data_IF_886168158857
#
_entry.id   IF_886168158857
#
_cell.length_a   1.000
_cell.length_b   1.000
_cell.length_c   1.000
_cell.angle_alpha   90.00
_cell.angle_beta   90.00
_cell.angle_gamma   90.00
#
_symmetry.space_group_name_H-M   'P 1'
#
loop_
_entity.id
_entity.type
_entity.pdbx_description
1 polymer ?
#
# COMPACT_ATOMS: atom_id res chain seq x y z
N UNK A 1 -16.38 -7.46 11.54
CA UNK A 1 -15.45 -6.35 10.80
C UNK A 1 -16.40 -5.22 9.32
N UNK A 2 -16.36 -4.60 9.60
CA UNK A 2 -17.32 -3.70 7.77
C UNK A 2 -16.34 -3.13 7.10
N UNK A 3 -15.81 -3.52 5.91
CA UNK A 3 -15.26 -3.30 5.10
C UNK A 3 -15.81 -2.00 3.94
N UNK A 4 -15.76 -0.84 3.99
CA UNK A 4 -16.35 -0.16 3.32
C UNK A 4 -16.58 -0.70 1.78
N UNK A 5 -17.49 0.28 1.38
CA UNK A 5 -17.64 -0.40 -0.33
C UNK A 5 -17.01 0.37 -1.14
N UNK A 6 -16.91 -0.39 -2.00
CA UNK A 6 -15.47 -0.43 -2.93
C UNK A 6 -16.53 1.37 -3.92
N UNK A 7 -17.35 1.48 -3.82
CA UNK A 7 -18.32 2.44 -5.04
C UNK A 7 -18.55 3.31 -4.12
N UNK A 8 -16.96 3.91 -3.36
CA UNK A 8 -17.42 5.51 -2.47
C UNK A 8 -17.65 7.05 -3.41
N UNK A 9 -18.02 7.53 -3.18
CA UNK A 9 -17.90 9.14 -3.52
C UNK A 9 -16.70 9.65 -3.31
N UNK A 10 -15.67 10.29 -4.24
CA UNK A 10 -14.36 10.72 -4.32
C UNK A 10 -14.01 11.91 -4.67
N UNK A 11 -13.28 12.69 -4.34
CA UNK A 11 -13.03 14.24 -4.88
C UNK A 11 -11.49 13.82 -5.05
N UNK A 12 -11.43 14.38 -6.61
CA UNK A 12 -10.18 14.37 -7.50
C UNK A 12 -9.67 15.74 -7.45
N UNK A 13 -8.15 16.10 -7.89
CA UNK A 13 -7.70 16.75 -8.14
C UNK A 13 -6.56 16.37 -9.23
N UNK A 14 -7.02 17.60 -10.37
CA UNK A 14 -6.01 17.24 -11.28
C UNK A 14 -5.33 18.62 -11.85
N UNK A 15 -3.78 18.64 -12.29
CA UNK A 15 -2.86 19.52 -12.09
C UNK A 15 -1.81 18.98 -13.35
N UNK A 16 -0.79 19.93 -13.98
CA UNK A 16 0.34 19.53 -14.78
C UNK A 16 1.11 19.38 -13.84
N UNK A 17 2.23 18.18 -14.22
CA UNK A 17 3.35 18.04 -13.68
C UNK A 17 4.07 19.18 -13.60
N UNK A 18 4.35 19.83 -12.55
CA UNK A 18 5.58 20.88 -12.46
C UNK A 18 6.93 20.71 -13.25
N UNK A 19 7.27 19.10 -13.45
CA UNK A 19 8.55 18.93 -14.39
C UNK A 19 8.52 18.20 -15.57
N UNK A 20 6.84 18.18 -16.14
CA UNK A 20 6.64 18.23 -17.41
C UNK A 20 7.87 18.76 -18.40
N UNK A 21 8.03 18.74 -19.68
CA UNK A 21 8.51 19.40 -20.67
C UNK A 21 7.62 20.15 -21.22
N UNK A 22 7.68 21.21 -22.00
CA UNK A 22 6.57 22.04 -22.88
C UNK A 22 6.06 21.55 -23.67
N UNK A 23 6.82 20.11 -24.19
CA UNK A 23 6.27 19.56 -25.78
C UNK A 23 5.35 18.31 -25.28
N UNK A 24 5.88 17.84 -23.81
CA UNK A 24 5.36 16.56 -23.26
C UNK A 24 4.52 16.93 -22.27
N UNK A 25 3.28 17.48 -22.16
CA UNK A 25 2.60 17.92 -21.02
C UNK A 25 2.52 16.20 -20.09
N UNK A 26 2.78 15.86 -19.00
CA UNK A 26 1.95 14.80 -18.07
C UNK A 26 1.05 15.49 -17.12
N UNK A 27 0.01 15.15 -16.42
CA UNK A 27 -0.77 15.37 -15.93
C UNK A 27 -1.07 14.29 -14.47
N UNK A 28 -1.33 14.43 -13.53
CA UNK A 28 -1.73 14.47 -12.36
C UNK A 28 -3.01 14.44 -11.95
N UNK A 29 -3.57 13.01 -11.66
CA UNK A 29 -5.09 13.42 -10.80
C UNK A 29 -4.92 12.18 -9.88
N UNK A 30 -5.40 13.39 -8.88
CA UNK A 30 -4.64 12.55 -7.24
C UNK A 30 -6.40 12.68 -6.54
N UNK A 31 -6.62 10.98 -6.14
CA UNK A 31 -7.69 11.03 -5.43
C UNK A 31 -7.55 11.42 -3.67
N UNK A 32 -7.74 13.13 -3.40
CA UNK A 32 -8.25 13.56 -2.17
C UNK A 32 -8.90 12.71 -1.26
N UNK A 33 -9.78 12.26 -1.30
CA UNK A 33 -10.80 11.23 -0.18
C UNK A 33 -9.59 9.99 0.23
N UNK A 34 -9.08 9.69 -0.18
CA UNK A 34 -7.93 8.44 0.37
C UNK A 34 -6.57 9.25 0.36
N UNK A 35 -6.01 9.94 -0.19
CA UNK A 35 -4.59 10.63 0.18
C UNK A 35 -4.89 11.69 1.65
N UNK A 36 -6.30 12.05 2.02
CA UNK A 36 -6.42 12.64 3.43
C UNK A 36 -7.03 12.04 4.85
N UNK A 37 -7.17 10.81 3.70
CA UNK A 37 -7.40 9.46 5.15
C UNK A 37 -6.67 9.48 6.46
N UNK A 38 -7.32 8.67 7.22
CA UNK A 38 -6.33 8.42 8.40
C UNK A 38 -5.96 7.19 8.39
N UNK A 39 -5.57 6.73 6.86
CA UNK A 39 -5.34 4.88 7.33
C UNK A 39 -3.35 5.28 7.17
N UNK A 40 -3.17 4.24 8.17
CA UNK A 40 -1.80 4.04 8.35
C UNK A 40 -1.45 2.38 8.08
N UNK A 41 -0.24 2.08 8.04
CA UNK A 41 0.13 1.13 8.07
C UNK A 41 0.31 0.07 9.15
N UNK A 42 -0.67 -0.80 9.52
CA UNK A 42 -0.55 -1.71 11.04
C UNK A 42 0.94 -2.59 11.27
N UNK A 43 1.22 -3.01 9.94
CA UNK A 43 2.32 -3.48 10.04
C UNK A 43 3.14 -3.62 11.84
N UNK A 44 3.72 -4.87 12.10
CA UNK A 44 4.13 -4.52 13.16
C UNK A 44 3.30 -4.00 14.64
N UNK A 45 1.55 -4.12 14.62
CA UNK A 45 1.01 -3.33 15.23
C UNK A 45 -0.42 -4.03 15.58
N UNK A 46 -0.55 -5.24 14.66
CA UNK A 46 -1.87 -5.83 14.75
C UNK A 46 -2.32 -5.96 13.48
N UNK A 47 -1.69 -6.28 12.48
CA UNK A 47 -1.91 -6.03 10.79
C UNK A 47 -2.19 -8.00 10.67
N UNK A 48 -4.10 -7.79 10.33
CA UNK A 48 -4.38 -9.36 10.32
C UNK A 48 -3.76 -9.40 8.98
N UNK A 49 -3.16 -9.21 8.03
CA UNK A 49 -2.70 -9.73 6.73
C UNK A 49 -1.30 -10.11 7.24
N UNK A 50 -0.81 -10.09 8.21
CA UNK A 50 0.50 -11.53 8.82
C UNK A 50 0.07 -12.23 9.76
N UNK A 51 -1.07 -12.82 9.94
CA UNK A 51 -1.00 -13.99 10.54
C UNK A 51 -1.42 -15.14 9.74
N UNK A 52 -0.36 -15.80 9.96
CA UNK A 52 -0.54 -17.10 9.39
C UNK A 52 -1.51 -18.07 9.22
N UNK A 53 -2.16 -18.12 10.51
CA UNK A 53 -3.30 -19.05 10.52
C UNK A 53 -4.76 -18.28 10.56
N UNK A 54 -4.72 -17.38 9.29
CA UNK A 54 -5.67 -16.56 8.69
C UNK A 54 -5.17 -16.40 7.23
N UNK A 55 -5.15 -17.34 6.53
CA UNK A 55 -4.25 -17.45 4.59
C UNK A 55 -4.90 -16.28 3.85
N UNK A 56 -6.22 -16.42 4.17
CA UNK A 56 -6.72 -15.26 3.51
C UNK A 56 -7.24 -13.87 3.52
N UNK A 57 -6.29 -13.24 4.51
CA UNK A 57 -6.14 -12.00 5.09
C UNK A 57 -5.07 -12.02 4.20
N UNK A 58 -4.98 -10.01 3.81
CA UNK A 58 -4.04 -9.15 3.47
C UNK A 58 -3.60 -9.38 2.82
N UNK A 59 -2.62 -8.18 2.04
CA UNK A 59 -1.85 -8.27 1.08
C UNK A 59 -0.75 -9.69 0.68
N UNK A 60 -0.30 -9.38 1.92
CA UNK A 60 1.03 -10.76 2.07
C UNK A 60 0.42 -12.30 1.59
N UNK A 61 -0.70 -12.72 1.66
CA UNK A 61 -1.48 -14.17 1.30
C UNK A 61 -1.12 -13.82 -0.07
N UNK A 62 -0.81 -13.17 -0.92
CA UNK A 62 -1.36 -13.30 -2.27
C UNK A 62 0.16 -13.80 -3.15
N UNK A 63 1.18 -13.29 -2.53
CA UNK A 63 2.21 -12.69 -3.51
C UNK A 63 2.34 -11.74 -3.81
N UNK A 64 3.62 -11.36 -4.50
CA UNK A 64 3.87 -9.60 -4.86
C UNK A 64 4.03 -9.93 -6.55
N UNK A 65 3.13 -9.60 -7.55
CA UNK A 65 3.64 -9.62 -9.03
C UNK A 65 4.83 -8.56 -9.06
N UNK A 66 5.79 -8.86 -9.58
CA UNK A 66 6.21 -7.86 -10.26
C UNK A 66 5.33 -7.12 -11.44
N UNK A 67 6.15 -5.63 -11.11
CA UNK A 67 5.77 -4.48 -12.53
C UNK A 67 6.40 -4.61 -13.82
N UNK A 68 7.69 -5.53 -13.85
CA UNK A 68 8.43 -5.68 -14.32
C UNK A 68 9.87 -6.64 -14.31
N UNK A 69 10.64 -6.36 -15.68
CA UNK A 69 11.40 -7.13 -15.52
C UNK A 69 12.93 -6.92 -14.30
N UNK A 70 12.60 -5.37 -14.58
CA UNK A 70 13.69 -4.65 -13.59
C UNK A 70 13.28 -4.24 -12.29
N UNK A 71 12.00 -4.86 -11.81
CA UNK A 71 11.60 -4.91 -10.17
C UNK A 71 11.88 -5.85 -9.65
N UNK A 72 11.49 -7.18 -10.45
CA UNK A 72 12.13 -8.33 -10.08
C UNK A 72 13.83 -8.68 -10.25
N UNK A 73 14.25 -8.01 -10.98
CA UNK A 73 15.80 -8.10 -10.52
C UNK A 73 16.51 -7.25 -9.52
N UNK A 74 15.56 -6.04 -9.49
CA UNK A 74 15.84 -5.37 -8.49
C UNK A 74 15.63 -6.05 -6.80
N UNK A 75 14.51 -7.00 -6.71
CA UNK A 75 14.27 -7.72 -5.91
C UNK A 75 15.15 -9.00 -5.61
N UNK A 76 15.81 -9.13 -6.63
CA UNK A 76 17.08 -10.21 -7.16
C UNK A 76 18.28 -9.70 -5.80
N UNK A 77 18.47 -8.62 -6.20
CA UNK A 77 19.59 -8.22 -5.70
C UNK A 77 19.53 -7.86 -4.51
N UNK A 78 18.27 -7.72 -4.00
CA UNK A 78 17.69 -7.82 -2.11
C UNK A 78 17.94 -9.13 -1.60
N UNK A 79 17.18 -10.15 -2.21
CA UNK A 79 17.46 -11.45 -2.19
C UNK A 79 18.86 -12.23 -2.11
N UNK A 80 19.20 -11.31 -2.79
CA UNK A 80 21.11 -12.13 -2.55
C UNK A 80 21.96 -11.68 -1.43
N UNK A 81 21.18 -10.89 -0.50
CA UNK A 81 21.99 -10.33 0.44
C UNK A 81 21.09 -10.79 1.82
N UNK A 82 19.83 -11.47 1.56
CA UNK A 82 19.16 -12.16 2.81
C UNK A 82 19.91 -13.63 3.28
N UNK A 83 19.62 -13.70 4.68
CA UNK A 83 20.49 -14.69 5.34
C UNK A 83 19.45 -15.60 6.15
N UNK A 84 19.08 -16.80 6.63
CA UNK A 84 18.78 -17.35 7.73
C UNK A 84 18.05 -16.32 8.70
N UNK A 85 18.95 -15.82 9.38
CA UNK A 85 18.42 -14.76 10.51
C UNK A 85 17.38 -13.62 10.06
N UNK A 86 17.27 -13.24 8.43
CA UNK A 86 16.23 -12.43 7.78
C UNK A 86 15.09 -12.90 7.57
N UNK A 87 14.94 -14.49 7.20
CA UNK A 87 13.62 -15.10 6.60
C UNK A 87 13.75 -16.00 7.08
N UNK A 88 12.52 -16.78 7.36
CA UNK A 88 11.88 -17.79 7.90
C UNK A 88 12.05 -19.12 7.13
N UNK A 89 11.67 -18.76 5.50
CA UNK A 89 11.73 -19.57 4.83
C UNK A 89 12.86 -19.54 3.60
N UNK A 90 14.11 -19.37 4.21
CA UNK A 90 15.49 -19.40 3.76
C UNK A 90 16.17 -20.48 2.71
N UNK A 91 15.43 -21.52 3.07
CA UNK A 91 15.52 -22.69 2.26
C UNK A 91 15.00 -22.74 1.22
N UNK A 92 14.00 -22.43 1.24
CA UNK A 92 12.78 -22.91 0.30
C UNK A 92 13.46 -21.32 -1.25
N UNK A 93 14.21 -20.31 -0.50
CA UNK A 93 14.19 -19.06 -1.19
C UNK A 93 15.71 -19.63 -1.89
N UNK A 94 16.87 -20.45 -1.90
CA UNK A 94 17.76 -21.16 -2.10
C UNK A 94 17.54 -22.49 -2.81
N UNK A 95 16.44 -23.16 -2.62
CA UNK A 95 16.42 -24.68 -3.46
C UNK A 95 16.29 -24.00 -4.83
N UNK A 96 15.78 -25.07 -5.47
CA UNK A 96 15.55 -25.43 -6.52
C UNK A 96 14.46 -24.35 -7.08
N UNK A 97 13.27 -24.56 -6.43
CA UNK A 97 11.85 -23.92 -6.72
C UNK A 97 12.20 -22.57 -6.62
N UNK A 98 13.35 -21.89 -5.93
CA UNK A 98 13.31 -20.20 -5.55
C UNK A 98 12.28 -19.68 -4.77
N UNK A 99 12.64 -18.45 -5.24
CA UNK A 99 11.15 -17.47 -4.31
C UNK A 99 10.46 -16.61 -5.96
N UNK A 100 10.59 -16.98 -6.56
CA UNK A 100 9.59 -16.53 -7.58
C UNK A 100 8.68 -17.54 -8.57
N UNK A 101 7.64 -17.78 -8.25
CA UNK A 101 6.84 -18.44 -9.11
C UNK A 101 6.24 -17.36 -10.20
N UNK A 102 5.39 -18.17 -11.33
CA UNK A 102 4.36 -18.21 -12.55
C UNK A 102 2.81 -17.95 -12.15
N UNK A 103 2.12 -17.28 -12.65
CA UNK A 103 0.66 -18.15 -11.83
C UNK A 103 -0.06 -18.08 -13.44
N UNK A 104 -1.18 -18.68 -13.12
CA UNK A 104 -1.97 -19.33 -14.25
C UNK A 104 -2.56 -17.93 -15.41
N UNK A 105 -2.07 -16.75 -15.34
CA UNK A 105 -2.20 -15.64 -16.16
C UNK A 105 -0.79 -15.71 -16.97
N UNK A 106 0.21 -16.04 -16.29
CA UNK A 106 1.50 -16.04 -16.39
C UNK A 106 2.16 -15.16 -16.35
N UNK A 107 2.00 -14.02 -15.30
CA UNK A 107 2.74 -12.75 -14.36
C UNK A 107 3.09 -13.34 -13.91
N UNK A 108 4.67 -13.01 -13.30
CA UNK A 108 5.60 -12.96 -12.72
C UNK A 108 5.73 -12.51 -10.92
N UNK A 109 5.58 -13.23 -10.06
CA UNK A 109 5.21 -13.07 -8.48
C UNK A 109 6.38 -13.38 -7.27
N UNK A 110 6.26 -13.45 -6.39
CA UNK A 110 6.75 -13.92 -5.59
C UNK A 110 6.18 -15.43 -4.71
N UNK A 111 7.10 -16.18 -5.05
CA UNK A 111 6.29 -17.82 -4.10
C UNK A 111 5.69 -17.44 -3.26
N UNK A 112 4.31 -18.41 -3.34
CA UNK A 112 3.62 -18.64 -2.41
C UNK A 112 4.05 -19.83 -0.99
N UNK A 113 4.14 -19.92 -0.50
CA UNK A 113 4.57 -20.57 0.59
C UNK A 113 3.80 -21.03 2.03
N UNK A 114 3.14 -22.17 1.90
CA UNK A 114 2.55 -22.10 3.45
C UNK A 114 1.03 -21.59 3.45
N UNK A 115 0.86 -20.91 2.33
CA UNK A 115 -0.02 -19.98 2.14
C UNK A 115 0.03 -18.50 2.18
N UNK A 116 0.92 -17.78 2.19
CA UNK A 116 1.61 -16.46 1.93
C UNK A 116 2.58 -16.49 1.76
N UNK A 117 3.18 -15.58 0.87
CA UNK A 117 4.66 -14.63 0.38
C UNK A 117 5.56 -15.76 1.31
N UNK A 118 6.48 -15.75 0.75
CA UNK A 118 7.88 -16.46 1.11
C UNK A 118 8.74 -15.93 1.56
N UNK A 119 8.63 -13.97 1.59
CA UNK A 119 8.95 -13.42 2.64
C UNK A 119 8.63 -12.89 3.55
N UNK A 120 7.21 -13.67 3.94
CA UNK A 120 6.31 -13.17 5.63
C UNK A 120 6.89 -14.45 6.41
N UNK A 121 7.75 -13.24 7.10
CA UNK A 121 8.06 -14.39 8.42
C UNK A 121 6.78 -14.21 9.81
N UNK A 122 6.66 -15.56 9.98
CA UNK A 122 5.65 -16.12 10.61
C UNK A 122 5.68 -16.26 12.55
N UNK A 123 4.57 -16.08 13.13
CA UNK A 123 4.79 -16.39 14.69
C UNK A 123 5.47 -17.38 15.07
N UNK A 124 6.63 -16.55 15.97
CA UNK A 124 7.63 -17.95 16.10
C UNK A 124 8.94 -17.76 15.85
N UNK A 125 9.28 -17.29 14.27
CA UNK A 125 10.17 -16.51 13.94
C UNK A 125 11.34 -15.89 14.21
N UNK A 126 12.56 -15.87 14.90
CA UNK A 126 13.21 -14.98 15.70
C UNK A 126 12.71 -15.06 17.10
N UNK A 127 11.62 -15.85 17.45
CA UNK A 127 11.66 -16.05 19.12
C UNK A 127 12.37 -16.62 19.89
N UNK A 128 13.53 -16.67 20.77
CA UNK A 128 13.50 -17.19 21.49
C UNK A 128 12.59 -18.03 22.17
N UNK A 129 13.07 -19.94 22.00
CA UNK A 129 11.46 -20.25 22.57
C UNK A 129 11.70 -20.43 24.20
N UNK A 130 11.11 -19.78 24.83
CA UNK A 130 10.96 -19.47 26.45
C UNK A 130 9.52 -19.31 26.58
N UNK A 131 8.68 -20.47 26.93
CA UNK A 131 7.42 -21.49 26.60
C UNK A 131 6.76 -20.08 27.50
N UNK A 132 5.68 -19.58 27.14
CA UNK A 132 4.59 -19.51 27.97
C UNK A 132 3.25 -18.45 26.89
N UNK A 133 2.52 -19.05 27.06
CA UNK A 133 0.85 -18.27 25.95
C UNK A 133 1.59 -17.71 24.75
N UNK A 134 -0.07 -18.48 24.06
CA UNK A 134 -0.64 -18.44 22.69
C UNK A 134 -1.44 -16.84 22.33
N UNK A 135 -0.82 -15.92 23.09
CA UNK A 135 -1.27 -14.24 22.79
C UNK A 135 0.27 -13.76 21.70
N UNK A 136 -0.21 -14.46 20.46
CA UNK A 136 0.68 -14.51 19.05
C UNK A 136 0.84 -12.52 18.85
N UNK A 137 1.98 -11.43 19.77
CA UNK A 137 1.69 -10.09 19.94
C UNK A 137 2.36 -10.31 17.93
N UNK A 138 1.74 -9.92 17.40
CA UNK A 138 1.89 -9.20 15.78
C UNK A 138 3.10 -7.93 15.73
N UNK A 139 3.55 -7.55 16.96
CA UNK A 139 4.52 -6.55 16.79
C UNK A 139 6.12 -7.60 17.45
N UNK A 140 6.30 -8.61 17.39
CA UNK A 140 6.98 -9.64 18.07
C UNK A 140 8.19 -9.21 16.88
N UNK A 141 9.60 -8.88 17.38
CA UNK A 141 10.89 -8.77 16.69
C UNK A 141 10.83 -10.11 15.58
N UNK A 142 11.44 -9.35 14.63
CA UNK A 142 11.24 -10.71 13.23
C UNK A 142 10.35 -11.22 12.85
N UNK A 143 8.66 -11.05 13.13
CA UNK A 143 7.18 -10.98 12.57
C UNK A 143 7.17 -10.14 11.63
N UNK A 144 6.59 -10.61 10.17
CA UNK A 144 6.33 -10.35 9.05
C UNK A 144 6.91 -9.90 8.15
N UNK A 145 6.99 -9.17 7.03
CA UNK A 145 7.78 -8.98 5.90
C UNK A 145 8.61 -9.14 5.84
N UNK A 146 9.94 -10.17 5.62
CA UNK A 146 11.53 -9.99 5.99
C UNK A 146 11.67 -8.86 5.18
N UNK A 147 11.40 -8.61 4.34
CA UNK A 147 12.28 -7.20 3.21
C UNK A 147 11.81 -5.76 4.33
N UNK A 148 11.02 -5.73 4.84
CA UNK A 148 10.41 -4.56 5.41
C UNK A 148 11.43 -4.62 6.65
N UNK A 149 11.05 -5.56 7.25
CA UNK A 149 12.58 -6.19 8.70
C UNK A 149 13.92 -5.40 8.80
N UNK A 150 14.09 -6.02 7.15
CA UNK A 150 15.86 -5.60 6.69
C UNK A 150 15.49 -4.31 6.80
N UNK A 151 14.97 -3.63 5.62
CA UNK A 151 15.00 -1.97 5.79
C UNK A 151 15.31 -1.61 6.88
N UNK A 152 14.09 -1.71 7.79
CA UNK A 152 13.88 -0.97 9.48
C UNK A 152 15.48 -1.39 9.85
N UNK A 153 16.09 -2.57 9.90
CA UNK A 153 17.67 -2.59 10.56
C UNK A 153 18.53 -2.00 9.75
N UNK A 154 18.72 -1.69 8.52
CA UNK A 154 19.66 -1.43 7.75
C UNK A 154 19.48 0.43 8.11
N UNK A 155 18.43 0.15 8.43
CA UNK A 155 18.03 2.57 8.41
C UNK A 155 17.77 2.55 7.21
N UNK A 156 17.41 1.70 6.13
CA UNK A 156 16.75 2.33 4.98
C UNK A 156 15.18 2.37 4.49
N UNK A 157 14.47 2.68 3.83
CA UNK A 157 13.49 2.96 3.58
C UNK A 157 12.91 1.73 3.35
N UNK A 158 11.66 1.09 3.31
CA UNK A 158 11.20 -0.12 2.50
C UNK A 158 10.98 -0.22 1.25
N UNK A 159 10.27 1.17 0.81
CA UNK A 159 10.48 1.11 -0.69
C UNK A 159 11.74 0.79 -1.57
N UNK A 160 13.19 0.70 -0.97
CA UNK A 160 14.43 0.60 -1.52
C UNK A 160 14.65 -0.89 -1.54
N UNK A 161 13.64 -1.65 -0.45
CA UNK A 161 14.00 -3.23 -0.54
C UNK A 161 12.48 -4.05 -1.25
N UNK A 162 11.40 -3.91 -1.45
CA UNK A 162 10.28 -4.63 -1.51
C UNK A 162 10.44 -4.02 -3.03
N UNK A 163 9.09 -5.55 -3.60
CA UNK A 163 8.41 -5.40 -4.65
C UNK A 163 8.12 -3.85 -4.82
N UNK A 164 7.78 -3.37 -6.36
CA UNK A 164 7.01 -2.01 -6.27
C UNK A 164 5.51 -2.38 -5.87
N UNK A 165 4.89 -3.48 -6.13
CA UNK A 165 3.47 -3.36 -5.78
C UNK A 165 3.47 -3.13 -4.13
N UNK A 166 4.25 -4.17 -3.31
CA UNK A 166 4.71 -4.07 -1.85
C UNK A 166 4.66 -2.77 -1.45
N UNK A 167 5.48 -2.10 -1.74
CA UNK A 167 5.73 -0.67 -1.12
C UNK A 167 4.97 0.73 -1.60
N UNK A 168 4.43 0.51 -2.73
CA UNK A 168 3.36 1.42 -3.07
C UNK A 168 1.96 1.00 -2.54
N UNK A 169 1.46 0.25 -1.92
CA UNK A 169 0.34 -0.28 -0.77
C UNK A 169 0.33 0.79 -0.01
N UNK A 170 -0.40 1.12 0.42
CA UNK A 170 -1.67 1.21 -0.10
C UNK A 170 -2.21 2.12 -1.38
N UNK A 171 -1.11 2.79 -1.86
CA UNK A 171 -1.28 3.63 -3.41
C UNK A 171 -0.86 2.96 -4.43
N UNK A 172 -1.98 3.10 -5.12
CA UNK A 172 -2.18 2.78 -6.39
C UNK A 172 -1.91 3.74 -7.57
N UNK A 173 -0.24 3.65 -8.25
CA UNK A 173 0.02 4.80 -9.28
C UNK A 173 -0.99 3.52 -10.61
N UNK A 174 -1.63 4.55 -11.80
CA UNK A 174 -2.06 4.05 -12.67
C UNK A 174 -1.53 5.44 -13.82
N UNK A 175 -1.89 4.87 -15.46
CA UNK A 175 -1.37 5.69 -16.55
C UNK A 175 -2.32 5.26 -17.58
N UNK A 176 -2.72 6.39 -17.98
CA UNK A 176 -3.22 6.70 -19.32
C UNK A 176 -3.10 7.92 -20.70
N UNK A 177 -3.28 7.42 -21.51
CA UNK A 177 -3.15 8.62 -22.43
C UNK A 177 -4.52 8.99 -22.72
N UNK A 178 -4.78 10.51 -22.52
CA UNK A 178 -6.04 11.10 -23.20
C UNK A 178 -5.51 12.09 -24.29
N UNK A 179 -6.46 11.91 -25.19
CA UNK A 179 -6.61 12.67 -26.52
C UNK A 179 -7.98 13.90 -26.21
N UNK A 180 -7.21 15.03 -26.38
CA UNK A 180 -8.45 15.70 -26.33
C UNK A 180 -9.46 16.16 -27.37
N UNK A 181 -10.39 17.14 -27.39
CA UNK A 181 -10.94 16.78 -28.77
C UNK A 181 -10.27 17.67 -29.75
N UNK A 182 -9.50 18.34 -29.72
CA UNK A 182 -8.58 19.01 -30.55
C UNK A 182 -7.57 18.58 -30.91
N UNK A 183 -7.09 16.79 -31.09
CA UNK A 183 -6.20 16.18 -30.92
C UNK A 183 -4.94 15.98 -30.15
N UNK A 184 -4.62 17.18 -29.69
CA UNK A 184 -3.78 16.86 -28.38
C UNK A 184 -3.88 15.82 -27.35
N UNK A 185 -2.64 15.37 -26.84
CA UNK A 185 -2.86 14.11 -26.14
C UNK A 185 -1.59 14.48 -25.11
N UNK A 186 -1.79 13.89 -23.99
CA UNK A 186 -0.96 14.26 -22.57
C UNK A 186 -1.13 12.74 -21.98
N UNK A 187 -0.15 12.06 -21.18
CA UNK A 187 -0.33 11.58 -20.05
C UNK A 187 -0.98 11.80 -18.82
N UNK A 188 -1.80 11.10 -18.39
CA UNK A 188 -2.51 10.70 -17.06
C UNK A 188 -2.16 10.32 -16.70
N UNK A 189 -1.26 10.50 -15.01
CA UNK A 189 -0.81 9.69 -13.98
C UNK A 189 -1.99 9.93 -12.90
N UNK A 190 -2.48 9.15 -12.82
CA UNK A 190 -3.40 8.74 -11.42
C UNK A 190 -2.69 8.00 -10.40
N UNK A 191 -2.92 8.89 -8.92
CA UNK A 191 -2.30 8.81 -7.86
C UNK A 191 -3.88 8.29 -6.94
N UNK A 192 -3.82 7.04 -6.36
CA UNK A 192 -5.53 6.52 -6.27
C UNK A 192 -4.88 5.69 -5.03
N UNK A 193 -6.43 5.08 -4.33
CA UNK A 193 -6.34 4.34 -3.71
C UNK A 193 -5.99 3.13 -4.04
N UNK A 194 -4.52 2.20 -3.34
CA UNK A 194 -4.72 0.94 -4.18
C UNK A 194 -5.84 -0.39 -3.05
N UNK A 195 -6.82 -0.40 -3.51
CA UNK A 195 -8.19 -0.95 -3.00
C UNK A 195 -8.19 -2.83 -3.48
N UNK A 196 -9.29 -3.18 -3.05
CA UNK A 196 -9.10 -5.23 -3.82
C UNK A 196 -8.78 -5.46 -5.10
N UNK A 197 -9.82 -4.14 -5.76
CA UNK A 197 -9.46 -4.31 -7.53
C UNK A 197 -8.14 -4.44 -8.15
N UNK A 198 -7.20 -3.63 -7.48
CA UNK A 198 -5.94 -3.27 -7.93
C UNK A 198 -5.18 -4.89 -7.81
N UNK A 199 -5.73 -5.90 -6.92
CA UNK A 199 -5.14 -7.30 -6.91
C UNK A 199 -5.78 -8.31 -7.99
N UNK A 200 -6.93 -7.75 -8.88
CA UNK A 200 -7.72 -8.61 -9.97
C UNK A 200 -8.17 -9.23 -9.27
N UNK A 201 -8.72 -10.40 -9.86
CA UNK A 201 -10.17 -11.41 -9.13
C UNK A 201 -9.52 -11.87 -7.58
N UNK A 202 -7.79 -11.98 -7.58
CA UNK A 202 -7.40 -12.78 -6.40
C UNK A 202 -8.37 -11.65 -4.97
N UNK A 203 -8.22 -10.11 -5.49
CA UNK A 203 -8.34 -9.36 -4.62
C UNK A 203 -9.93 -9.24 -3.76
N UNK A 204 -10.68 -10.01 -4.46
CA UNK A 204 -12.08 -10.15 -3.99
C UNK A 204 -12.38 -11.24 -2.79
N UNK A 205 -11.48 -12.11 -2.56
CA UNK A 205 -11.10 -13.31 -2.14
C UNK A 205 -10.28 -13.13 -0.78
N UNK A 206 -9.67 -11.89 -0.70
CA UNK A 206 -9.12 -11.68 0.75
C UNK A 206 -10.19 -11.27 1.82
N UNK A 207 -10.62 -12.09 2.85
CA UNK A 207 -11.02 -11.80 3.89
C UNK A 207 -10.94 -10.57 4.43
N UNK A 208 -10.04 -9.75 5.09
CA UNK A 208 -9.77 -8.64 5.41
C UNK A 208 -8.40 -7.89 4.48
N UNK A 209 -9.20 -6.78 3.85
CA UNK A 209 -8.10 -5.68 3.68
C UNK A 209 -8.29 -4.24 3.93
N UNK A 210 -6.95 -3.64 4.08
CA UNK A 210 -6.55 -2.52 5.29
C UNK A 210 -7.56 -1.48 4.63
N UNK A 211 -7.53 -1.29 3.53
CA UNK A 211 -7.19 0.51 3.10
C UNK A 211 -9.10 0.86 3.01
N UNK A 212 -9.81 -0.34 3.30
CA UNK A 212 -11.56 -0.25 3.40
C UNK A 212 -11.41 -0.56 5.07
N UNK A 213 -11.01 -0.99 5.69
CA UNK A 213 -11.35 -1.35 7.00
C UNK A 213 -10.52 -0.32 7.98
N UNK A 214 -12.15 0.66 9.13
CA UNK A 214 -11.68 1.26 9.97
C UNK A 214 -10.48 0.99 11.09
N UNK A 215 -10.39 -0.30 11.07
CA UNK A 215 -9.33 -0.84 12.01
C UNK A 215 -7.71 0.04 11.45
N UNK A 216 -7.58 0.14 10.35
CA UNK A 216 -6.29 0.53 9.23
C UNK A 216 -6.58 2.27 9.41
N UNK A 217 -7.75 2.98 9.73
CA UNK A 217 -7.89 4.60 9.50
C UNK A 217 -7.43 4.73 10.95
N UNK A 218 -6.69 4.47 11.73
CA UNK A 218 -6.31 4.95 13.15
C UNK A 218 -4.45 6.23 13.26
N UNK A 219 -4.39 6.24 12.23
CA UNK A 219 -3.04 7.72 12.12
C UNK A 219 -3.23 8.60 12.05
N UNK A 220 -2.25 9.09 12.39
CA UNK A 220 -2.34 10.65 13.45
C UNK A 220 -2.10 11.37 12.18
N UNK A 221 -1.66 11.15 11.68
CA UNK A 221 -1.38 11.81 10.03
C UNK A 221 -2.06 11.33 8.94
N UNK A 222 -2.53 12.23 8.20
CA UNK A 222 -2.70 11.58 6.69
C UNK A 222 -1.78 10.95 5.78
N UNK A 223 -2.73 10.63 4.49
CA UNK A 223 -1.86 9.45 4.00
C UNK A 223 -0.95 9.80 3.32
N UNK A 224 -1.26 11.23 2.98
CA UNK A 224 -0.58 12.52 1.73
C UNK A 224 1.00 12.71 2.77
N UNK A 225 0.57 12.55 3.93
CA UNK A 225 1.69 12.83 4.97
C UNK A 225 2.42 11.61 5.72
N UNK A 226 2.02 11.15 6.16
CA UNK A 226 2.89 9.11 6.54
C UNK A 226 3.36 8.65 5.00
N UNK A 227 2.45 8.64 4.55
CA UNK A 227 3.02 8.21 2.74
C UNK A 227 4.17 9.13 2.11
N UNK A 228 4.46 10.11 2.37
CA UNK A 228 5.26 11.14 1.88
C UNK A 228 6.80 10.76 1.01
N UNK A 229 7.26 10.21 1.61
CA UNK A 229 8.89 9.05 1.29
C UNK A 229 8.39 8.31 -0.14
N UNK A 230 7.17 7.38 -0.30
CA UNK A 230 6.29 6.73 -1.56
C UNK A 230 5.92 7.79 -2.43
N UNK A 231 5.25 8.71 -2.00
CA UNK A 231 4.08 9.58 -2.87
C UNK A 231 5.83 10.45 -4.04
N UNK A 232 6.49 10.63 -3.13
CA UNK A 232 7.99 11.13 -3.56
C UNK A 232 8.66 10.74 -4.70
N UNK A 233 8.48 9.13 -4.51
CA UNK A 233 8.89 8.18 -5.31
C UNK A 233 7.93 8.00 -6.73
N UNK A 234 6.76 7.67 -6.17
CA UNK A 234 5.97 7.75 -7.33
C UNK A 234 5.55 8.95 -8.67
N UNK A 235 5.73 10.18 -7.91
CA UNK A 235 5.22 11.22 -8.23
C UNK A 235 6.45 12.45 -8.72
N UNK A 236 7.31 12.37 -8.24
CA UNK A 236 8.67 13.56 -8.03
C UNK A 236 8.31 14.45 -6.96
N UNK A 237 9.39 15.43 -6.09
CA UNK A 237 8.82 16.09 -5.45
C UNK A 237 8.22 17.40 -5.29
N UNK A 238 8.19 17.66 -6.87
CA UNK A 238 7.85 19.24 -7.13
C UNK A 238 6.16 18.75 -7.31
N UNK A 239 5.90 17.51 -7.63
CA UNK A 239 4.40 17.35 -7.86
C UNK A 239 3.85 16.97 -6.37
N UNK A 240 4.38 16.40 -6.04
CA UNK A 240 4.26 16.18 -4.61
C UNK A 240 3.84 17.60 -3.52
N UNK A 241 4.72 18.52 -4.10
CA UNK A 241 4.61 19.86 -2.82
C UNK A 241 3.04 20.20 -2.75
N UNK A 242 3.13 20.18 -4.54
CA UNK A 242 1.55 20.79 -5.66
C UNK A 242 0.78 19.99 -4.78
N UNK A 243 0.72 18.50 -4.53
CA UNK A 243 -0.84 17.84 -4.11
C UNK A 243 -0.83 18.40 -2.78
N UNK A 244 0.31 18.21 -1.83
CA UNK A 244 0.34 18.46 -0.53
C UNK A 244 -0.39 20.30 -0.15
N UNK A 245 -0.50 20.71 -0.92
CA UNK A 245 -1.42 22.19 -0.69
C UNK A 245 -2.91 21.79 -1.15
N UNK A 246 -3.43 20.84 -1.98
CA UNK A 246 -4.30 20.49 -2.38
C UNK A 246 -5.12 19.53 -1.03
N UNK A 247 -4.47 18.60 -0.49
CA UNK A 247 -4.94 17.79 0.19
C UNK A 247 -4.65 18.66 1.88
N UNK A 248 -4.24 19.82 1.92
CA UNK A 248 -4.08 20.97 3.18
C UNK A 248 -5.24 22.00 2.78
N UNK A 249 -5.70 21.63 1.50
CA UNK A 249 -7.25 22.97 1.63
C UNK A 249 -8.42 22.01 1.56
N UNK A 250 -8.24 20.53 1.07
CA UNK A 250 -9.43 20.00 1.22
C UNK A 250 -9.69 19.68 2.41
N UNK A 251 -8.25 19.05 3.63
CA UNK A 251 -8.87 19.04 5.34
C UNK A 251 -9.25 20.10 5.73
N UNK A 252 -9.05 21.46 5.39
CA UNK A 252 -9.65 22.59 6.05
C UNK A 252 -10.87 22.87 5.41
N UNK A 253 -11.53 21.92 4.44
CA UNK A 253 -13.09 22.42 3.78
C UNK A 253 -13.21 21.57 4.72
N UNK A 254 -13.18 20.07 4.67
CA UNK A 254 -13.71 18.87 5.43
C UNK A 254 -14.27 19.62 7.21
N UNK A 255 -13.17 20.48 7.35
CA UNK A 255 -13.22 20.56 8.65
C UNK A 255 -13.82 21.76 9.23
N UNK A 256 -14.36 22.96 8.04
CA UNK A 256 -15.36 23.87 8.15
C UNK A 256 -16.41 23.12 8.01
N UNK A 257 -17.03 22.26 6.71
CA UNK A 257 -18.09 21.94 7.32
C UNK A 257 -18.59 20.44 8.51
N UNK A 258 -17.79 20.36 9.30
CA UNK A 258 -17.61 19.23 10.15
C UNK A 258 -18.56 20.48 11.21
N UNK A 259 -18.60 21.89 11.72
CA UNK A 259 -18.89 22.50 12.58
C UNK A 259 -20.17 22.81 12.11
N UNK A 260 -21.14 22.38 11.40
CA UNK A 260 -22.64 22.99 11.14
C UNK A 260 -23.30 21.43 10.72
N UNK A 261 -24.25 21.64 11.03
CA UNK A 261 -25.34 20.11 11.04
C UNK A 261 -25.25 20.13 9.84
N UNK A 262 -25.93 20.76 8.76
CA UNK A 262 -25.74 20.62 7.04
C UNK A 262 -24.43 20.49 6.62
N UNK A 263 -23.34 20.73 7.07
CA UNK A 263 -21.71 20.34 6.70
C UNK A 263 -21.92 19.39 7.18
N UNK A 264 -21.80 18.56 8.38
CA UNK A 264 -21.97 16.95 8.26
C UNK A 264 -22.46 16.47 7.41
N UNK A 265 -23.62 16.69 7.09
CA UNK A 265 -24.19 15.69 6.01
C UNK A 265 -23.65 15.81 4.79
N UNK A 266 -22.86 16.48 4.39
CA UNK A 266 -21.39 16.50 3.41
C UNK A 266 -20.20 15.88 3.41
N UNK A 267 -19.71 15.39 4.39
CA UNK A 267 -18.64 14.97 4.83
C UNK A 267 -18.33 13.63 3.99
N UNK A 268 -19.49 12.66 3.95
CA UNK A 268 -19.11 11.88 3.25
C UNK A 268 -18.78 11.79 1.70
N UNK A 269 -19.13 13.12 1.45
CA UNK A 269 -18.22 13.30 0.05
C UNK A 269 -17.07 13.89 0.16
N UNK A 270 -16.49 13.96 1.25
CA UNK A 270 -14.93 14.55 1.24
C UNK A 270 -13.91 13.57 1.93
N UNK A 271 -14.77 12.85 2.94
CA UNK A 271 -14.16 12.38 3.84
C UNK A 271 -14.19 10.66 3.65
N UNK A 272 -13.06 10.05 3.54
CA UNK A 272 -13.47 8.57 3.14
C UNK A 272 -14.04 7.90 4.50
N UNK A 273 -14.94 6.39 4.13
CA UNK A 273 -16.09 6.31 4.67
C UNK A 273 -15.47 5.52 6.06
N UNK A 274 -13.94 4.89 5.78
CA UNK A 274 -13.63 4.12 7.08
C UNK A 274 -13.07 4.67 7.98
N UNK A 275 -12.36 5.88 7.50
CA UNK A 275 -11.95 7.17 8.44
C UNK A 275 -13.46 7.58 9.64
N UNK A 276 -14.25 7.85 8.82
CA UNK A 276 -15.74 8.49 9.49
C UNK A 276 -15.77 7.43 10.44
N UNK A 277 -15.82 5.92 10.25
CA UNK A 277 -16.48 5.19 11.21
C UNK A 277 -15.22 5.21 12.57
N UNK A 278 -14.29 4.54 12.00
CA UNK A 278 -12.91 4.77 12.72
C UNK A 278 -12.83 6.32 13.54
N UNK A 279 -13.38 7.42 13.52
CA UNK A 279 -13.57 8.81 14.33
C UNK A 279 -15.10 8.55 15.00
N UNK A 280 -15.75 7.65 14.77
CA UNK A 280 -17.41 7.55 15.48
C UNK A 280 -18.10 8.63 14.86
N UNK A 281 -18.04 8.74 13.74
CA UNK A 281 -18.77 9.99 13.09
C UNK A 281 -19.90 9.38 11.89
#
# INVERSE_FOLDING_TARGET
VTECDLEIPRTWVEFDDPASEPDAVERFRCDLTWLTSSWTCTFGSGCAGIDASKPDFGCCVLGAHFTGDEDEKHVAEVVATLTPDDVQFYDEIVSDAGWVETDDEGDRKTRVVEGACVFLNRPGFGQAVDGGDDDVDNGAPGLGCALHQKAWATGVEPWTLKPEVCWQLPIRRSYRRVTLPDGEEYLETTIAEYDRRGWGSGGHDLDWYCSGNSEAHIGADPVYVSQKPELVELMGKQAYDVLAEYCDAHLAAARALAVTPAGRDLLPLYVHPATLEAEGR
#
